data_IF_948517787887
#
_entry.id   IF_948517787887
#
_cell.length_a   1.000
_cell.length_b   1.000
_cell.length_c   1.000
_cell.angle_alpha   90.00
_cell.angle_beta   90.00
_cell.angle_gamma   90.00
#
_symmetry.space_group_name_H-M   'P 1'
#
loop_
_entity.id
_entity.type
_entity.pdbx_description
1 polymer ?
#
# COMPACT_ATOMS: atom_id res chain seq x y z
N UNK A 1 -37.29 -7.10 -26.63
CA UNK A 1 -35.85 -8.05 -25.52
C UNK A 1 -34.78 -7.68 -26.60
N UNK A 2 -34.59 -7.96 -27.72
CA UNK A 2 -33.35 -7.61 -28.33
C UNK A 2 -33.02 -6.73 -28.48
N UNK A 3 -33.55 -5.14 -28.66
CA UNK A 3 -33.29 -4.09 -28.66
C UNK A 3 -32.42 -3.62 -27.32
N UNK A 4 -33.15 -4.06 -26.50
CA UNK A 4 -32.71 -3.89 -24.70
C UNK A 4 -31.21 -4.45 -24.74
N UNK A 5 -30.87 -5.66 -24.97
CA UNK A 5 -29.47 -6.17 -25.08
C UNK A 5 -28.39 -5.50 -25.65
N UNK A 6 -29.31 -4.66 -27.24
CA UNK A 6 -27.78 -4.32 -27.70
C UNK A 6 -27.49 -2.55 -27.20
N UNK A 7 -28.55 -1.89 -26.47
CA UNK A 7 -28.52 -0.98 -25.12
C UNK A 7 -27.65 -1.61 -24.40
N UNK A 8 -27.61 -2.38 -23.72
CA UNK A 8 -26.60 -2.91 -22.36
C UNK A 8 -25.53 -3.21 -22.73
N UNK A 9 -24.89 -3.69 -23.93
CA UNK A 9 -23.90 -3.78 -24.50
C UNK A 9 -22.70 -2.77 -25.15
N UNK A 10 -23.97 -1.69 -25.52
CA UNK A 10 -23.38 -0.53 -25.73
C UNK A 10 -23.39 0.52 -24.57
N UNK A 11 -24.24 0.65 -23.59
CA UNK A 11 -23.53 1.08 -22.14
C UNK A 11 -22.36 0.72 -21.33
N UNK A 12 -22.14 -0.96 -21.93
CA UNK A 12 -20.87 -1.66 -21.09
C UNK A 12 -19.77 -0.96 -21.75
N UNK A 13 -19.42 -0.55 -23.00
CA UNK A 13 -18.45 -0.32 -23.61
C UNK A 13 -17.71 1.32 -23.37
N UNK A 14 -19.08 1.99 -22.81
CA UNK A 14 -18.70 3.37 -22.26
C UNK A 14 -17.65 3.32 -20.66
N UNK A 15 -18.59 2.71 -20.24
CA UNK A 15 -17.42 2.72 -18.58
C UNK A 15 -16.16 1.23 -18.91
N UNK A 16 -14.96 2.11 -18.43
CA UNK A 16 -14.32 2.94 -17.11
C UNK A 16 -13.84 3.88 -17.00
N UNK A 17 -14.95 4.94 -16.59
CA UNK A 17 -14.46 6.05 -16.39
C UNK A 17 -13.96 6.50 -15.08
N UNK A 18 -14.69 5.54 -14.11
CA UNK A 18 -14.73 5.17 -12.77
C UNK A 18 -13.87 4.51 -12.53
N UNK A 19 -11.98 4.38 -12.65
CA UNK A 19 -11.35 3.18 -11.68
C UNK A 19 -10.10 4.29 -11.33
N UNK A 20 -10.25 4.93 -11.41
CA UNK A 20 -8.53 5.91 -11.50
C UNK A 20 -8.25 6.63 -10.27
N UNK A 21 -9.06 6.58 -8.53
CA UNK A 21 -8.33 7.08 -8.00
C UNK A 21 -7.05 6.96 -7.35
N UNK A 22 -6.46 6.53 -7.65
CA UNK A 22 -5.01 6.21 -7.41
C UNK A 22 -4.02 6.10 -8.51
N UNK A 23 -4.34 6.19 -9.92
CA UNK A 23 -3.40 5.97 -11.13
C UNK A 23 -2.71 6.93 -11.14
N UNK A 24 -2.81 8.02 -10.90
CA UNK A 24 -2.13 9.53 -10.76
C UNK A 24 -0.70 9.39 -9.73
N UNK A 25 -0.75 8.64 -8.80
CA UNK A 25 0.39 8.74 -7.83
C UNK A 25 0.75 7.44 -8.45
N UNK A 26 0.54 6.17 -8.86
CA UNK A 26 1.01 5.10 -9.11
C UNK A 26 1.90 5.42 -10.50
N UNK A 27 1.71 6.46 -11.82
CA UNK A 27 2.14 6.66 -12.55
C UNK A 27 2.91 7.70 -12.19
N UNK A 28 3.29 8.42 -11.10
CA UNK A 28 4.44 9.01 -10.70
C UNK A 28 5.10 8.74 -9.87
N UNK A 29 5.29 7.60 -9.38
CA UNK A 29 6.07 6.66 -8.57
C UNK A 29 7.04 5.98 -9.97
N UNK A 30 6.11 5.31 -10.75
CA UNK A 30 6.61 4.84 -11.57
C UNK A 30 7.37 5.67 -12.50
N UNK A 31 7.42 6.83 -13.03
CA UNK A 31 8.15 7.77 -13.70
C UNK A 31 9.37 8.06 -12.70
N UNK A 32 9.49 8.70 -11.87
CA UNK A 32 10.09 8.93 -10.36
C UNK A 32 11.35 7.89 -10.68
N UNK A 33 11.09 6.45 -10.60
CA UNK A 33 11.44 5.52 -10.39
C UNK A 33 12.31 5.18 -11.56
N UNK A 34 11.93 5.06 -12.94
CA UNK A 34 12.49 5.04 -14.03
C UNK A 34 13.90 5.43 -14.50
N UNK A 35 14.37 6.41 -13.93
CA UNK A 35 15.08 7.11 -14.03
C UNK A 35 16.48 6.91 -13.06
N UNK A 36 16.13 6.32 -12.24
CA UNK A 36 17.36 5.66 -11.10
C UNK A 36 17.96 4.65 -11.55
N UNK A 37 19.48 4.23 -11.22
CA UNK A 37 19.74 3.20 -10.93
C UNK A 37 20.02 2.70 -9.31
N UNK A 38 19.17 1.91 -9.74
CA UNK A 38 18.66 1.69 -8.36
C UNK A 38 17.55 0.76 -8.45
N UNK A 39 17.20 -0.27 -7.18
CA UNK A 39 15.77 -0.97 -7.11
C UNK A 39 15.10 -0.83 -6.18
N UNK A 40 14.08 -0.05 -6.35
CA UNK A 40 12.86 0.91 -5.28
C UNK A 40 12.15 0.05 -5.13
N UNK A 41 11.67 -0.03 -4.05
CA UNK A 41 10.37 -0.49 -3.84
C UNK A 41 9.26 0.30 -3.12
N UNK A 42 7.78 0.15 -3.16
CA UNK A 42 7.16 1.59 -2.63
C UNK A 42 5.88 0.81 -2.42
N UNK A 43 5.20 1.37 -1.44
CA UNK A 43 4.02 0.65 -0.94
C UNK A 43 2.96 1.68 -0.34
N UNK A 44 1.84 2.27 -1.10
CA UNK A 44 1.36 3.49 -0.37
C UNK A 44 -0.28 2.80 -0.08
N UNK A 45 -0.64 2.45 0.90
CA UNK A 45 -1.64 2.78 1.71
C UNK A 45 -2.67 3.82 1.96
N UNK A 46 -3.59 4.00 1.13
CA UNK A 46 -4.83 4.53 0.44
C UNK A 46 -6.05 4.38 1.21
N UNK A 47 -7.06 5.05 1.97
CA UNK A 47 -7.99 5.17 2.59
C UNK A 47 -7.83 3.76 3.45
N UNK A 48 -6.78 3.17 3.84
CA UNK A 48 -6.80 1.87 4.48
C UNK A 48 -7.07 0.53 3.69
N UNK A 49 -7.29 0.57 2.07
CA UNK A 49 -7.67 -0.21 1.80
C UNK A 49 -7.11 -0.28 -0.03
N UNK A 50 -7.05 0.43 -0.69
CA UNK A 50 -6.33 0.44 -1.94
C UNK A 50 -4.84 0.30 -2.02
N UNK A 51 -4.34 0.22 -2.52
CA UNK A 51 -2.45 -0.08 -2.17
C UNK A 51 -2.10 0.29 -3.69
N UNK A 52 -1.31 1.21 -3.75
CA UNK A 52 -0.32 1.53 -4.77
C UNK A 52 1.03 0.42 -4.39
N UNK A 53 1.12 -0.30 -5.50
CA UNK A 53 2.55 -0.71 -5.04
C UNK A 53 3.72 -0.86 -6.34
N UNK A 54 4.78 -0.39 -6.31
CA UNK A 54 5.74 -0.20 -6.82
C UNK A 54 6.86 -1.44 -6.60
N UNK A 55 6.82 -3.12 -7.65
CA UNK A 55 8.12 -3.49 -6.85
C UNK A 55 7.44 -4.46 -5.66
N UNK A 56 5.88 -3.97 -5.33
CA UNK A 56 5.71 -4.81 -3.83
C UNK A 56 6.19 -5.90 -3.78
N UNK A 57 6.25 -7.32 -4.49
CA UNK A 57 6.24 -8.40 -4.59
C UNK A 57 8.18 -8.88 -4.50
N UNK A 58 9.13 -8.10 -4.05
CA UNK A 58 10.48 -7.86 -4.14
C UNK A 58 10.67 -7.99 -2.68
N UNK A 59 11.44 -8.77 -1.84
CA UNK A 59 12.09 -8.64 -0.69
C UNK A 59 13.35 -7.39 -0.78
N UNK A 60 13.21 -6.49 0.27
CA UNK A 60 14.11 -5.77 0.74
C UNK A 60 14.55 -5.79 1.83
N UNK A 61 15.83 -5.74 1.95
CA UNK A 61 16.14 -5.39 3.66
C UNK A 61 15.84 -4.67 4.44
N UNK A 62 15.34 -5.05 5.66
CA UNK A 62 14.68 -3.99 6.63
C UNK A 62 15.71 -3.21 7.26
N UNK A 63 16.80 -3.34 7.11
CA UNK A 63 17.91 -2.65 8.39
C UNK A 63 17.34 -1.72 9.30
N UNK A 64 17.45 -0.65 9.39
CA UNK A 64 17.10 -0.51 10.62
C UNK A 64 15.39 0.01 10.68
N UNK A 65 14.87 -0.32 9.81
CA UNK A 65 13.09 -0.16 9.76
C UNK A 65 12.35 -0.99 10.91
N UNK A 66 12.97 -2.31 10.48
CA UNK A 66 12.50 -2.77 11.81
C UNK A 66 12.07 -2.77 13.48
N UNK A 67 12.69 -1.32 13.49
CA UNK A 67 12.78 -1.19 15.41
C UNK A 67 11.62 -0.78 15.43
N UNK A 68 10.59 -0.70 14.31
CA UNK A 68 9.01 -0.04 14.17
C UNK A 68 7.95 -1.22 14.84
N UNK A 69 8.15 -2.14 13.95
CA UNK A 69 7.58 -3.38 14.77
C UNK A 69 7.80 -4.16 15.52
N UNK A 70 9.68 -4.32 16.10
CA UNK A 70 9.99 -4.44 17.20
C UNK A 70 8.97 -3.60 18.53
N UNK A 71 9.65 -2.16 18.42
CA UNK A 71 8.79 -1.28 19.12
C UNK A 71 7.47 -1.80 19.71
N UNK A 72 6.96 -1.44 18.47
CA UNK A 72 5.42 -2.24 18.53
C UNK A 72 5.30 -3.18 19.57
N UNK A 73 5.92 -4.54 19.45
CA UNK A 73 6.10 -5.73 20.30
C UNK A 73 6.41 -5.31 21.69
N UNK A 74 7.55 -4.83 21.80
CA UNK A 74 7.83 -4.16 23.08
C UNK A 74 6.54 -3.19 23.87
N UNK A 75 5.73 -2.62 22.94
CA UNK A 75 4.61 -1.67 23.82
C UNK A 75 3.68 -2.77 24.21
N UNK A 76 3.36 -3.84 23.03
CA UNK A 76 2.07 -4.99 23.43
C UNK A 76 2.84 -5.47 25.14
N UNK A 77 3.91 -6.20 24.78
CA UNK A 77 4.70 -6.86 25.63
C UNK A 77 3.90 -6.11 27.06
N UNK A 78 4.72 -4.97 26.68
CA UNK A 78 4.33 -4.21 28.62
C UNK A 78 3.10 -4.00 29.25
N UNK A 79 2.42 -3.20 28.09
CA UNK A 79 0.73 -3.47 28.58
C UNK A 79 -0.10 -5.04 28.90
N UNK A 80 0.62 -6.02 27.92
CA UNK A 80 -0.08 -7.57 28.17
C UNK A 80 0.24 -8.23 29.32
N UNK A 81 1.55 -7.51 29.94
CA UNK A 81 2.09 -8.09 31.34
C UNK A 81 1.86 -7.00 32.77
N UNK A 82 1.11 -6.06 32.22
CA UNK A 82 1.08 -4.36 33.49
C UNK A 82 2.45 -3.93 34.13
N UNK A 83 3.56 -4.03 33.29
CA UNK A 83 4.83 -2.91 33.40
C UNK A 83 4.71 -1.79 32.82
N UNK A 84 5.57 -0.90 33.42
CA UNK A 84 5.03 0.54 32.66
C UNK A 84 6.60 0.97 31.81
N UNK A 85 6.32 1.50 30.84
CA UNK A 85 7.14 1.95 29.54
C UNK A 85 8.20 3.16 30.36
N UNK A 86 8.41 3.44 31.43
CA UNK A 86 9.21 3.26 32.08
C UNK A 86 9.93 3.02 33.63
N UNK A 87 9.85 1.77 33.37
CA UNK A 87 10.74 0.70 34.05
C UNK A 87 11.77 0.40 33.72
N UNK A 88 12.78 0.19 34.78
CA UNK A 88 14.63 0.06 34.42
C UNK A 88 14.90 -1.21 33.75
N UNK A 89 15.42 -1.16 32.53
CA UNK A 89 16.46 -1.98 32.10
C UNK A 89 17.81 -2.12 32.48
N UNK A 90 17.91 -3.22 33.39
CA UNK A 90 19.52 -3.40 34.09
C UNK A 90 20.16 -4.63 33.56
#
# INVERSE_FOLDING_TARGET
MRKLLFIIIYLSFISPAFADGNKAIENALHEYIKGKDARIGVAVIINGKDTVSVNGNRDFPMMSVFKFPLALTVAHWINTNGMSLNDTVT
#
